data_IF_561163001423
#
_entry.id   IF_561163001423
#
_cell.length_a   1.000
_cell.length_b   1.000
_cell.length_c   1.000
_cell.angle_alpha   90.00
_cell.angle_beta   90.00
_cell.angle_gamma   90.00
#
_symmetry.space_group_name_H-M   'P 1'
#
loop_
_entity.id
_entity.type
_entity.pdbx_description
1 polymer ?
#
# COMPACT_ATOMS: atom_id res chain seq x y z
N UNK A 1 17.70 -10.01 -39.17
CA UNK A 1 16.29 -8.93 -38.43
C UNK A 1 16.77 -9.51 -36.70
N UNK A 2 16.91 -8.34 -36.04
CA UNK A 2 16.71 -8.87 -34.22
C UNK A 2 16.17 -8.20 -33.55
N UNK A 3 15.02 -9.18 -33.93
CA UNK A 3 13.64 -9.07 -32.73
C UNK A 3 14.06 -9.52 -31.18
N UNK A 4 14.55 -8.72 -30.27
CA UNK A 4 14.56 -8.94 -28.86
C UNK A 4 14.04 -9.88 -29.04
N UNK A 5 13.86 -11.58 -27.95
CA UNK A 5 13.43 -12.25 -27.47
C UNK A 5 13.03 -11.71 -26.11
N UNK A 6 13.34 -10.50 -25.31
CA UNK A 6 12.66 -9.90 -24.03
C UNK A 6 12.09 -9.15 -24.70
N UNK A 7 10.37 -9.05 -24.15
CA UNK A 7 9.28 -8.74 -23.70
C UNK A 7 9.78 -7.57 -22.75
N UNK A 8 9.79 -6.36 -22.14
CA UNK A 8 10.08 -5.42 -20.90
C UNK A 8 9.43 -4.50 -21.65
N UNK A 9 7.75 -4.81 -20.98
CA UNK A 9 6.83 -3.63 -21.24
C UNK A 9 6.58 -2.62 -20.36
N UNK A 10 7.11 -2.88 -18.95
CA UNK A 10 6.84 -2.26 -17.74
C UNK A 10 7.73 -1.67 -17.23
N UNK A 11 8.02 -0.29 -16.69
CA UNK A 11 8.87 0.10 -15.93
C UNK A 11 8.69 0.50 -14.45
N UNK A 12 9.77 0.33 -13.78
CA UNK A 12 9.70 0.14 -12.05
C UNK A 12 10.40 1.49 -11.31
N UNK A 13 10.02 2.26 -10.67
CA UNK A 13 10.59 2.93 -9.59
C UNK A 13 11.00 2.19 -8.14
N UNK A 14 11.65 2.66 -7.81
CA UNK A 14 12.26 1.89 -6.38
C UNK A 14 13.04 3.23 -5.47
N UNK A 15 12.65 3.42 -4.34
CA UNK A 15 13.00 4.47 -3.57
C UNK A 15 12.75 4.03 -2.13
N UNK A 16 13.27 5.04 -1.09
CA UNK A 16 13.13 4.94 0.31
C UNK A 16 12.54 6.34 0.84
N UNK A 17 11.34 6.51 1.89
CA UNK A 17 11.04 7.84 2.24
C UNK A 17 11.54 7.61 3.96
N UNK A 18 12.25 8.55 4.30
CA UNK A 18 12.10 8.16 5.92
C UNK A 18 11.15 8.83 6.66
N UNK A 19 10.49 8.57 7.75
CA UNK A 19 9.36 9.29 8.42
C UNK A 19 10.77 10.00 9.43
N UNK A 20 10.28 11.21 9.72
CA UNK A 20 10.79 11.76 10.67
C UNK A 20 10.00 12.74 11.90
N UNK A 21 10.57 13.06 12.93
CA UNK A 21 9.78 13.40 14.54
C UNK A 21 9.50 14.91 14.18
N UNK A 22 8.52 15.34 14.51
CA UNK A 22 8.19 16.59 15.01
C UNK A 22 8.41 16.86 16.56
N UNK A 23 8.64 15.99 17.22
CA UNK A 23 8.51 15.88 18.89
C UNK A 23 9.73 16.84 19.58
N UNK A 24 9.32 18.01 19.82
CA UNK A 24 10.09 18.63 20.59
C UNK A 24 11.83 18.59 20.80
N UNK A 25 11.93 17.08 21.43
CA UNK A 25 13.11 16.36 21.72
C UNK A 25 14.18 15.99 20.76
N UNK A 26 13.66 15.61 19.57
CA UNK A 26 14.21 14.96 18.33
C UNK A 26 13.72 15.91 17.04
N UNK A 27 13.47 16.65 16.48
CA UNK A 27 12.96 17.04 15.37
C UNK A 27 13.80 16.76 14.60
N UNK A 28 13.13 16.42 13.30
CA UNK A 28 13.64 16.12 12.19
C UNK A 28 14.67 14.85 12.39
N UNK A 29 14.78 13.82 13.30
CA UNK A 29 15.68 12.51 13.58
C UNK A 29 14.35 11.80 12.91
N UNK A 30 15.38 10.59 12.43
CA UNK A 30 14.37 9.42 11.65
C UNK A 30 13.41 8.64 12.88
N UNK A 31 12.25 8.10 12.56
CA UNK A 31 11.83 7.28 13.47
C UNK A 31 11.08 6.26 12.95
N UNK A 32 11.58 6.12 11.39
CA UNK A 32 10.97 4.75 10.61
C UNK A 32 11.26 5.42 9.21
N UNK A 33 10.55 4.40 8.21
CA UNK A 33 11.20 4.07 6.78
C UNK A 33 10.51 3.66 6.19
N UNK A 34 10.24 3.54 4.97
CA UNK A 34 8.72 3.08 3.88
C UNK A 34 9.53 2.79 2.64
N UNK A 35 10.08 1.28 2.21
CA UNK A 35 10.58 0.91 0.87
C UNK A 35 9.78 0.95 0.09
N UNK A 36 9.93 1.55 -1.07
CA UNK A 36 8.46 1.33 -2.25
C UNK A 36 8.97 0.87 -3.14
N UNK A 37 8.12 0.33 -4.14
CA UNK A 37 8.29 -0.49 -5.29
C UNK A 37 6.90 -0.12 -6.62
N UNK A 38 7.15 0.94 -7.10
CA UNK A 38 5.94 1.18 -7.85
C UNK A 38 6.28 0.83 -9.76
N UNK A 39 5.44 -0.55 -9.78
CA UNK A 39 5.49 -0.85 -11.68
C UNK A 39 3.94 0.07 -11.93
N UNK A 40 4.99 0.88 -13.29
CA UNK A 40 3.80 1.28 -14.09
C UNK A 40 3.64 0.37 -15.57
N UNK A 41 2.81 -0.36 -15.69
CA UNK A 41 2.41 -1.14 -17.12
C UNK A 41 2.72 -0.52 -18.25
N UNK A 42 2.43 -0.91 -19.39
CA UNK A 42 2.03 -0.50 -20.78
C UNK A 42 1.52 0.46 -20.62
N UNK A 43 -0.33 -0.22 -20.25
CA UNK A 43 -1.39 0.73 -20.37
C UNK A 43 -1.58 1.62 -19.43
N UNK A 44 -0.62 1.95 -18.68
CA UNK A 44 -0.80 3.02 -17.51
C UNK A 44 -0.97 2.37 -16.20
N UNK A 45 -1.72 1.58 -16.15
CA UNK A 45 -1.90 0.88 -14.65
C UNK A 45 -0.51 1.30 -13.63
N UNK A 46 -0.85 1.08 -12.79
CA UNK A 46 0.17 0.99 -11.59
C UNK A 46 0.11 0.00 -10.82
N UNK A 47 1.29 -0.31 -10.22
CA UNK A 47 1.81 -1.55 -8.72
C UNK A 47 2.44 -0.37 -7.75
N UNK A 48 1.61 -0.53 -7.11
CA UNK A 48 2.50 0.44 -5.97
C UNK A 48 3.06 -0.72 -4.87
N UNK A 49 3.89 -1.47 -4.32
CA UNK A 49 4.27 -1.68 -3.21
C UNK A 49 4.71 -1.14 -2.25
N UNK A 50 5.16 -1.08 -0.72
CA UNK A 50 5.72 -0.71 -0.05
C UNK A 50 6.03 -1.89 1.70
N UNK A 51 6.91 -1.32 1.95
CA UNK A 51 7.20 -2.08 3.24
C UNK A 51 7.35 -0.99 4.24
N UNK A 52 6.91 -0.74 5.40
CA UNK A 52 7.17 0.94 6.00
C UNK A 52 7.42 0.18 7.54
N UNK A 53 8.02 0.75 8.44
CA UNK A 53 8.77 0.60 9.56
C UNK A 53 8.37 1.70 10.23
N UNK A 54 7.51 1.66 11.42
CA UNK A 54 7.81 2.76 12.31
C UNK A 54 8.76 2.19 13.90
N UNK A 55 9.45 2.47 13.99
CA UNK A 55 10.79 1.96 15.12
C UNK A 55 10.25 2.69 16.57
N UNK A 56 9.50 3.62 16.41
CA UNK A 56 8.86 4.50 17.75
C UNK A 56 7.72 3.09 18.57
N UNK A 57 7.89 3.44 19.76
CA UNK A 57 6.92 2.39 20.41
C UNK A 57 5.22 3.13 20.41
N UNK A 58 4.56 2.01 20.22
CA UNK A 58 4.54 1.14 20.16
C UNK A 58 5.29 0.59 18.42
N UNK A 59 6.11 -0.68 18.34
CA UNK A 59 6.88 -0.23 16.95
C UNK A 59 5.77 -0.84 15.90
N UNK A 60 5.73 -0.54 14.34
CA UNK A 60 4.05 -0.47 13.16
C UNK A 60 5.32 -1.25 12.25
N UNK A 61 4.84 -2.27 11.61
CA UNK A 61 5.20 -2.81 10.77
C UNK A 61 4.39 -2.65 9.85
N UNK A 62 4.25 -2.32 8.68
CA UNK A 62 3.19 -2.29 7.59
C UNK A 62 3.73 -2.90 6.31
N UNK A 63 2.66 -3.91 5.76
CA UNK A 63 3.41 -4.70 4.04
C UNK A 63 1.95 -3.88 3.15
N UNK A 64 2.17 -3.36 2.27
CA UNK A 64 0.71 -3.12 1.54
C UNK A 64 1.50 -3.31 -0.32
N UNK A 65 0.46 -3.74 -1.14
CA UNK A 65 0.04 -4.02 -2.15
C UNK A 65 -0.97 -3.14 -2.68
N UNK A 66 -0.80 -2.05 -3.59
CA UNK A 66 -2.23 -1.02 -4.31
C UNK A 66 -1.55 -0.93 -5.71
N UNK A 67 -2.96 -0.98 -6.64
CA UNK A 67 -3.37 -0.90 -7.37
C UNK A 67 -3.80 0.07 -7.94
N UNK A 68 -3.70 0.74 -9.00
CA UNK A 68 -4.21 1.84 -9.61
C UNK A 68 -4.59 1.99 -11.32
N UNK A 69 -5.26 2.25 -11.42
CA UNK A 69 -5.76 2.25 -13.09
C UNK A 69 -4.93 3.73 -13.34
N UNK A 70 -5.22 4.17 -14.90
CA UNK A 70 -4.24 4.80 -15.45
C UNK A 70 -5.00 6.10 -14.92
N UNK A 71 -5.77 6.11 -14.90
CA UNK A 71 -6.18 7.62 -14.11
C UNK A 71 -5.62 7.84 -12.66
N UNK A 72 -4.98 6.76 -11.66
CA UNK A 72 -4.07 7.18 -10.63
C UNK A 72 -5.86 7.23 -9.35
N UNK A 73 -6.96 6.18 -10.24
CA UNK A 73 -7.71 5.51 -9.44
C UNK A 73 -7.49 4.14 -8.83
N UNK A 74 -7.87 4.11 -7.62
CA UNK A 74 -7.90 3.03 -6.90
C UNK A 74 -8.69 1.94 -7.54
N UNK A 75 -8.17 0.49 -7.90
CA UNK A 75 -8.87 -0.56 -8.31
C UNK A 75 -8.67 -1.89 -7.14
N UNK A 76 -7.61 -2.03 -6.53
CA UNK A 76 -7.85 -2.94 -4.98
C UNK A 76 -6.19 -2.64 -4.36
N UNK A 77 -6.30 -3.05 -3.15
CA UNK A 77 -5.45 -3.15 -1.64
C UNK A 77 -4.85 -4.62 -1.20
N UNK A 78 -3.96 -4.63 -0.98
CA UNK A 78 -3.99 -5.55 0.05
C UNK A 78 -3.06 -4.64 0.75
N UNK A 79 -3.48 -5.16 2.09
CA UNK A 79 -2.26 -4.89 3.76
C UNK A 79 -2.25 -5.86 4.83
N UNK A 80 -1.27 -5.98 5.49
CA UNK A 80 -0.45 -6.78 6.50
C UNK A 80 -0.14 -5.57 7.76
N UNK A 81 -0.67 -5.78 8.97
CA UNK A 81 0.19 -4.13 9.71
C UNK A 81 0.42 -5.61 11.16
N UNK A 82 1.36 -5.25 11.75
CA UNK A 82 2.02 -5.80 12.88
C UNK A 82 2.40 -4.55 13.92
N UNK A 83 2.57 -4.65 15.35
CA UNK A 83 2.31 -4.12 16.13
C UNK A 83 3.33 -4.40 16.87
N UNK A 84 4.52 -4.15 17.54
CA UNK A 84 4.73 -4.38 18.41
C UNK A 84 5.80 -6.30 18.30
N UNK A 85 5.78 -6.02 16.71
CA UNK A 85 6.18 -7.72 16.22
C UNK A 85 5.31 -8.86 16.34
N UNK A 86 3.89 -8.27 16.41
CA UNK A 86 2.67 -8.85 16.79
C UNK A 86 2.06 -8.64 15.67
N UNK A 87 1.35 -9.90 14.91
CA UNK A 87 0.15 -9.77 14.07
C UNK A 87 -0.80 -8.75 14.80
N UNK A 88 -1.45 -7.80 13.58
CA UNK A 88 -2.81 -7.02 14.50
C UNK A 88 -3.78 -7.22 13.04
N UNK A 89 -3.49 -7.41 11.85
CA UNK A 89 -4.41 -8.32 10.82
C UNK A 89 -4.13 -7.67 9.67
N UNK A 90 -4.90 -7.93 8.89
CA UNK A 90 -4.84 -8.29 7.44
C UNK A 90 -5.94 -7.80 6.63
N UNK A 91 -6.05 -7.18 5.23
CA UNK A 91 -7.39 -6.94 4.48
C UNK A 91 -6.66 -7.31 3.06
N UNK A 92 -7.55 -7.40 2.53
CA UNK A 92 -7.90 -7.35 0.54
C UNK A 92 -8.88 -6.33 0.75
N UNK A 93 -9.09 -5.01 -0.36
CA UNK A 93 -9.58 -3.74 -0.73
C UNK A 93 -10.29 -3.90 -2.03
N UNK A 94 -11.28 -3.99 -2.43
CA UNK A 94 -11.67 -3.65 -3.82
C UNK A 94 -12.64 -2.34 -4.02
N UNK A 95 -12.33 -1.35 -5.16
CA UNK A 95 -12.98 -0.53 -5.37
C UNK A 95 -13.45 -0.47 -6.87
N UNK A 96 -14.60 0.06 -6.50
CA UNK A 96 -15.47 -0.34 -8.10
C UNK A 96 -16.09 1.31 -8.16
N UNK A 97 -17.08 1.33 -9.56
CA UNK A 97 -17.47 2.74 -9.77
C UNK A 97 -18.15 3.24 -8.52
N UNK A 98 -18.74 2.64 -7.96
CA UNK A 98 -19.90 3.16 -7.33
C UNK A 98 -20.00 2.63 -5.30
N UNK A 99 -18.84 1.58 -5.54
CA UNK A 99 -18.03 0.91 -4.03
C UNK A 99 -17.08 1.03 -3.98
N UNK A 100 -16.59 0.83 -2.41
CA UNK A 100 -15.81 0.03 -1.69
C UNK A 100 -15.73 -1.50 -1.20
N UNK A 101 -14.68 -2.33 -1.00
CA UNK A 101 -15.54 -3.27 0.17
C UNK A 101 -14.24 -4.31 0.20
N UNK A 102 -14.36 -4.98 0.97
CA UNK A 102 -12.94 -5.79 2.17
C UNK A 102 -13.47 -6.65 2.74
N UNK A 103 -12.21 -7.33 2.21
CA UNK A 103 -12.06 -9.08 3.58
C UNK A 103 -11.53 -8.54 4.68
N UNK A 104 -11.24 -8.81 5.86
CA UNK A 104 -10.48 -8.97 6.64
C UNK A 104 -10.50 -9.47 7.52
N UNK A 105 -8.48 -9.70 8.11
CA UNK A 105 -9.10 -10.66 9.31
C UNK A 105 -8.20 -9.99 10.30
N UNK A 106 -9.02 -9.45 11.42
CA UNK A 106 -7.78 -8.95 12.36
C UNK A 106 -7.85 -9.67 13.96
N UNK A 107 -6.98 -9.54 14.72
CA UNK A 107 -6.84 -10.46 15.87
C UNK A 107 -7.59 -9.88 16.70
N UNK A 108 -8.43 -8.67 16.86
CA UNK A 108 -9.56 -8.32 17.88
C UNK A 108 -11.14 -8.87 17.10
N UNK A 109 -11.39 -8.76 15.67
CA UNK A 109 -12.70 -9.08 14.87
C UNK A 109 -13.12 -10.26 14.34
N UNK A 110 -11.33 -11.20 14.59
CA UNK A 110 -11.69 -12.33 13.34
C UNK A 110 -11.82 -11.47 11.86
N UNK A 111 -12.54 -12.64 11.34
CA UNK A 111 -13.13 -12.28 9.98
C UNK A 111 -13.60 -11.34 9.96
N UNK A 112 -13.87 -10.52 8.98
CA UNK A 112 -14.77 -9.00 8.93
C UNK A 112 -14.94 -8.92 7.26
N UNK A 113 -16.45 -9.32 6.61
CA UNK A 113 -16.65 -8.69 5.17
C UNK A 113 -17.51 -7.36 5.66
N UNK A 114 -17.33 -6.83 4.74
CA UNK A 114 -17.81 -5.25 4.64
C UNK A 114 -18.10 -4.59 3.22
N UNK A 115 -19.12 -3.98 2.84
CA UNK A 115 -18.70 -2.95 1.36
C UNK A 115 -19.76 -1.94 2.14
N UNK A 116 -19.39 -1.07 0.91
CA UNK A 116 -19.76 0.14 1.11
C UNK A 116 -20.14 0.99 -0.09
N UNK A 117 -21.38 1.45 -0.27
CA UNK A 117 -22.06 2.17 -1.59
C UNK A 117 -21.26 3.98 -1.50
N UNK A 118 -20.85 4.09 -2.75
CA UNK A 118 -19.60 5.68 -2.70
C UNK A 118 -20.43 6.09 -3.64
N UNK A 119 -20.49 7.45 -3.74
CA UNK A 119 -21.09 8.49 -5.05
C UNK A 119 -20.08 8.73 -5.80
N UNK A 120 -20.00 7.64 -6.80
CA UNK A 120 -18.65 7.44 -7.92
C UNK A 120 -17.34 6.98 -6.93
N UNK A 121 -16.36 6.65 -8.27
CA UNK A 121 -15.32 6.36 -8.01
C UNK A 121 -14.29 7.17 -7.10
N UNK A 122 -13.62 5.89 -5.75
CA UNK A 122 -13.06 6.86 -4.65
C UNK A 122 -11.80 7.37 -5.32
N UNK A 123 -11.91 8.50 -4.75
CA UNK A 123 -10.81 9.73 -5.54
C UNK A 123 -9.60 9.81 -3.75
N UNK A 124 -8.55 9.64 -4.07
CA UNK A 124 -7.56 10.55 -3.23
C UNK A 124 -7.34 11.47 -2.77
#
# INVERSE_FOLDING_TARGET
MSTSILQRDQRAVRGTIAYTSNKPDRVGQERGREYFHITVHSDGRRTCMAHSEIDDRPSVMRDIVYSLDAQWLPTDCFVRLSVNDRFTGTGWFRFGKDFAECETYTALDGRVTQRMETTGRLQA
#
